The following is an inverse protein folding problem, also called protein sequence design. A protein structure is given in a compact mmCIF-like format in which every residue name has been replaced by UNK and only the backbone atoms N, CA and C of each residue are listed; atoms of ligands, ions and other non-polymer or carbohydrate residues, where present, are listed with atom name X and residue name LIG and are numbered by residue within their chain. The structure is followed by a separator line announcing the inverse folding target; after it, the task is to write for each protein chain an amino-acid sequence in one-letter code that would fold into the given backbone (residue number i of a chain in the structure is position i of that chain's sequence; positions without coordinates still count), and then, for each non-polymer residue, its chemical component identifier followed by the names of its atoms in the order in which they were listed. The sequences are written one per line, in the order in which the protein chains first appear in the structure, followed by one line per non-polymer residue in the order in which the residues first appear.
data_IF_293832160624
#
_entry.id   IF_293832160624
#
_cell.length_a   1.000
_cell.length_b   1.000
_cell.length_c   1.000
_cell.angle_alpha   90.00
_cell.angle_beta   90.00
_cell.angle_gamma   90.00
#
_symmetry.space_group_name_H-M   'P 1'
#
loop_
_entity.id
_entity.type
_entity.pdbx_description
1 polymer ?
#
# COMPACT_ATOMS: atom_id res chain seq x y z
N UNK A 1 -53.35 0.75 -23.67
CA UNK A 1 -52.99 0.12 -22.63
C UNK A 1 -51.75 -0.62 -21.91
N UNK A 2 -51.20 -1.13 -22.95
CA UNK A 2 -49.80 -1.71 -22.62
C UNK A 2 -48.45 -0.86 -22.09
N UNK A 3 -48.16 -0.01 -23.08
CA UNK A 3 -47.34 1.34 -21.97
C UNK A 3 -47.23 1.53 -20.47
N UNK A 4 -48.56 1.81 -20.00
CA UNK A 4 -48.77 2.03 -18.42
C UNK A 4 -48.06 1.32 -17.47
N UNK A 5 -48.35 -0.19 -18.08
CA UNK A 5 -47.74 -1.24 -17.05
C UNK A 5 -46.25 -1.75 -17.45
N UNK A 6 -45.88 -1.09 -18.17
CA UNK A 6 -44.34 -1.59 -18.95
C UNK A 6 -43.66 0.23 -17.40
N UNK A 7 -43.99 0.75 -17.66
CA UNK A 7 -43.51 2.08 -16.83
C UNK A 7 -43.35 1.80 -15.33
N UNK A 8 -44.35 1.22 -15.28
CA UNK A 8 -44.33 0.69 -13.28
C UNK A 8 -43.46 -0.65 -13.17
N UNK A 9 -43.32 -1.78 -14.01
CA UNK A 9 -42.17 -2.58 -13.85
C UNK A 9 -41.00 -1.68 -13.76
N UNK A 10 -40.72 -1.23 -15.03
CA UNK A 10 -39.15 -0.24 -14.45
C UNK A 10 -39.48 0.26 -13.33
N UNK A 11 -40.28 1.22 -12.97
CA UNK A 11 -39.92 1.99 -11.50
C UNK A 11 -39.74 0.46 -10.23
N UNK A 12 -40.73 -0.43 -10.26
CA UNK A 12 -40.20 -1.65 -9.72
C UNK A 12 -38.90 -2.17 -9.19
N UNK A 13 -38.65 -2.40 -11.07
CA UNK A 13 -36.78 -2.98 -10.88
C UNK A 13 -35.96 -1.56 -10.09
N UNK A 14 -36.39 -0.86 -10.50
CA UNK A 14 -35.13 0.45 -10.19
C UNK A 14 -35.20 0.66 -8.62
N UNK A 15 -36.42 0.19 -8.02
CA UNK A 15 -36.93 0.64 -6.44
C UNK A 15 -36.37 -0.87 -5.92
N UNK A 16 -35.92 -2.17 -6.19
CA UNK A 16 -35.48 -3.22 -5.72
C UNK A 16 -33.87 -2.84 -5.92
N UNK A 17 -33.66 -2.70 -6.69
CA UNK A 17 -32.06 -2.21 -7.05
C UNK A 17 -31.21 -1.00 -6.25
N UNK A 18 -32.36 0.04 -6.07
CA UNK A 18 -31.60 1.15 -4.92
C UNK A 18 -31.65 0.26 -3.77
N UNK A 19 -33.15 -0.56 -3.12
CA UNK A 19 -32.79 -0.96 -1.59
C UNK A 19 -31.60 -2.28 -1.80
N UNK A 20 -31.46 -3.18 -2.74
CA UNK A 20 -30.53 -3.80 -3.14
C UNK A 20 -29.06 -3.17 -2.49
N UNK A 21 -28.59 -1.79 -3.33
CA UNK A 21 -27.89 -1.14 -3.13
C UNK A 21 -27.93 -0.63 -1.29
N UNK A 22 -28.66 -0.25 -1.02
CA UNK A 22 -28.59 0.05 0.41
C UNK A 22 -28.76 -0.70 1.04
N UNK A 23 -28.90 -2.25 1.33
CA UNK A 23 -28.83 -3.15 1.84
C UNK A 23 -27.05 -3.86 2.02
N UNK A 24 -26.96 -4.17 0.90
CA UNK A 24 -25.31 -4.44 0.41
C UNK A 24 -24.57 -3.08 1.72
N UNK A 25 -25.08 -1.74 1.37
CA UNK A 25 -23.59 -1.22 2.06
C UNK A 25 -23.97 -1.09 3.41
N UNK A 26 -25.23 -1.28 4.05
CA UNK A 26 -25.27 -1.59 5.17
C UNK A 26 -25.01 -2.78 5.77
N UNK A 27 -25.32 -3.64 5.17
CA UNK A 27 -24.67 -5.21 5.65
C UNK A 27 -22.96 -5.15 5.30
N UNK A 28 -21.99 -4.25 5.06
CA UNK A 28 -21.09 -4.34 4.41
C UNK A 28 -20.75 -5.31 3.37
N UNK A 29 -21.58 -5.24 2.87
CA UNK A 29 -20.99 -6.55 1.51
C UNK A 29 -20.61 -5.77 0.41
N UNK A 30 -20.96 -4.26 0.33
CA UNK A 30 -19.93 -3.51 -0.20
C UNK A 30 -19.30 -2.71 0.77
N UNK A 31 -18.43 -3.28 1.31
CA UNK A 31 -17.31 -2.20 2.19
C UNK A 31 -17.00 -0.69 1.69
N UNK A 32 -17.93 -0.59 2.61
CA UNK A 32 -17.49 1.57 2.53
C UNK A 32 -16.35 1.00 2.02
N UNK A 33 -15.43 1.50 1.05
CA UNK A 33 -13.95 1.87 0.74
C UNK A 33 -14.01 3.42 1.93
N UNK A 34 -13.79 2.91 2.96
CA UNK A 34 -13.36 4.14 4.29
C UNK A 34 -12.12 4.06 3.18
N UNK A 35 -11.81 5.75 3.58
CA UNK A 35 -10.79 6.79 3.17
C UNK A 35 -9.64 6.14 3.56
N UNK A 36 -8.65 6.35 3.09
CA UNK A 36 -7.54 5.58 4.35
C UNK A 36 -7.73 7.11 5.40
N UNK A 37 -8.02 6.70 6.54
CA UNK A 37 -7.92 7.25 7.64
C UNK A 37 -6.80 7.88 7.81
N UNK A 38 -6.55 9.45 7.91
CA UNK A 38 -5.32 10.08 7.72
C UNK A 38 -5.02 10.35 8.98
N UNK A 39 -4.08 10.09 9.70
CA UNK A 39 -4.08 10.37 10.88
C UNK A 39 -3.08 12.03 10.85
N UNK A 40 -3.66 12.85 11.14
CA UNK A 40 -2.90 14.35 11.02
C UNK A 40 -1.44 14.18 12.41
N UNK A 41 -1.75 13.79 13.12
CA UNK A 41 -0.92 13.45 14.28
C UNK A 41 0.01 12.86 13.54
N UNK A 42 0.72 12.32 12.61
CA UNK A 42 1.84 11.62 12.48
C UNK A 42 2.44 12.52 11.64
N UNK A 43 1.91 13.61 11.04
CA UNK A 43 2.58 14.51 10.39
C UNK A 43 2.65 16.23 10.84
N UNK A 44 2.55 15.52 11.85
CA UNK A 44 2.46 16.40 13.35
C UNK A 44 3.99 16.05 13.93
N UNK A 45 4.08 15.28 14.29
CA UNK A 45 5.13 14.39 14.55
C UNK A 45 6.17 14.86 13.40
N UNK A 46 6.27 14.17 12.21
CA UNK A 46 6.98 14.29 11.55
C UNK A 46 7.54 15.85 11.17
N UNK A 47 7.30 16.90 11.39
CA UNK A 47 7.43 18.16 11.78
C UNK A 47 8.42 18.67 10.12
N UNK A 48 8.77 19.53 9.96
CA UNK A 48 9.35 20.32 8.81
C UNK A 48 10.44 19.47 8.55
N UNK A 49 10.32 19.55 7.26
CA UNK A 49 11.87 18.71 6.28
C UNK A 49 13.23 19.21 6.91
N UNK A 50 13.88 18.34 7.05
CA UNK A 50 14.97 18.17 7.94
C UNK A 50 16.34 17.71 7.33
N UNK A 51 16.14 17.76 5.75
CA UNK A 51 17.47 17.74 5.13
C UNK A 51 17.41 15.71 4.81
N UNK A 52 16.73 14.89 5.45
CA UNK A 52 16.18 13.67 5.21
C UNK A 52 15.27 13.38 4.56
N UNK A 53 15.44 11.99 4.14
CA UNK A 53 13.93 11.59 3.26
C UNK A 53 12.81 11.00 4.32
N UNK A 54 13.33 10.87 5.26
CA UNK A 54 12.31 10.20 6.24
C UNK A 54 12.36 10.82 7.57
N UNK A 55 11.24 11.06 8.89
CA UNK A 55 11.67 11.38 10.36
C UNK A 55 11.16 10.32 11.05
N UNK A 56 11.79 10.06 12.22
CA UNK A 56 11.68 9.50 13.19
C UNK A 56 10.13 9.58 13.96
N UNK A 57 9.12 8.97 13.56
CA UNK A 57 7.71 8.93 14.66
C UNK A 57 8.20 8.22 15.50
N UNK A 58 7.49 8.17 16.80
CA UNK A 58 7.40 7.62 18.14
C UNK A 58 8.35 7.11 18.82
N UNK A 59 9.68 7.99 18.35
CA UNK A 59 10.99 7.85 18.75
C UNK A 59 11.62 6.21 17.88
N UNK A 60 10.92 6.14 16.65
CA UNK A 60 10.83 4.83 16.10
C UNK A 60 11.02 3.56 16.62
N UNK A 61 9.88 3.38 17.59
CA UNK A 61 9.39 2.16 18.14
C UNK A 61 8.02 1.87 17.52
N UNK A 62 7.76 1.11 16.87
CA UNK A 62 6.38 0.69 16.52
C UNK A 62 5.74 0.19 17.08
N UNK A 63 4.30 0.46 16.89
CA UNK A 63 3.02 0.28 17.71
C UNK A 63 2.63 -0.54 16.75
N UNK A 64 2.43 -2.43 17.13
CA UNK A 64 1.53 -2.85 16.83
C UNK A 64 0.11 -3.62 17.53
N UNK A 65 -0.73 -3.93 17.69
CA UNK A 65 -2.08 -4.24 17.68
C UNK A 65 -1.57 -5.88 18.40
N UNK A 66 -2.30 -5.91 19.09
CA UNK A 66 -1.64 -7.86 19.61
C UNK A 66 -1.91 -8.54 18.48
N UNK A 67 -3.24 -8.59 17.57
CA UNK A 67 -3.44 -9.23 15.90
C UNK A 67 -2.48 -9.08 15.16
N UNK A 68 -1.49 -7.96 15.13
CA UNK A 68 -0.41 -7.90 14.25
C UNK A 68 0.93 -8.29 14.65
N UNK A 69 1.31 -9.09 16.29
CA UNK A 69 2.10 -9.54 16.44
C UNK A 69 2.64 -11.00 15.77
N UNK A 70 2.24 -11.68 14.70
CA UNK A 70 2.78 -12.51 14.06
C UNK A 70 3.88 -13.49 14.85
N UNK A 71 4.23 -14.19 14.46
CA UNK A 71 5.09 -15.29 15.58
C UNK A 71 5.70 -16.62 14.41
N UNK A 72 4.82 -16.50 13.11
CA UNK A 72 5.43 -17.56 11.66
C UNK A 72 5.34 -16.29 10.60
N UNK A 73 6.49 -16.74 9.81
CA UNK A 73 6.35 -15.65 8.52
C UNK A 73 5.39 -15.81 7.76
N UNK A 74 4.91 -14.93 7.77
CA UNK A 74 3.61 -14.09 6.75
C UNK A 74 3.72 -12.85 6.14
N UNK A 75 2.94 -12.30 4.92
CA UNK A 75 2.50 -10.86 4.56
C UNK A 75 1.04 -10.60 4.53
N UNK A 76 0.53 -9.58 4.45
CA UNK A 76 -0.79 -9.26 4.71
C UNK A 76 -0.82 -7.96 4.00
N UNK A 77 -1.43 -7.90 3.08
CA UNK A 77 -1.43 -6.63 2.09
C UNK A 77 -2.97 -6.28 1.57
N UNK A 78 -3.43 -5.23 2.35
CA UNK A 78 -4.60 -5.06 2.07
C UNK A 78 -5.30 -4.31 0.26
N UNK A 79 -6.51 -4.15 0.06
CA UNK A 79 -7.18 -4.19 -1.43
C UNK A 79 -7.13 -3.34 -1.65
N UNK A 80 -6.36 -2.90 -2.78
CA UNK A 80 -6.70 -1.21 -3.20
C UNK A 80 -7.96 -0.51 -2.78
N UNK A 81 -7.73 0.49 -2.47
CA UNK A 81 -9.30 1.35 -2.52
C UNK A 81 -9.94 1.65 -3.71
N UNK A 82 -10.68 2.55 -3.43
CA UNK A 82 -11.51 3.27 -4.44
C UNK A 82 -11.03 4.23 -5.48
N UNK A 83 -10.03 4.82 -5.17
CA UNK A 83 -8.47 5.22 -6.25
C UNK A 83 -7.51 4.43 -6.44
N UNK A 84 -7.78 3.39 -6.24
CA UNK A 84 -6.58 2.47 -6.34
C UNK A 84 -5.29 2.47 -5.45
N UNK A 85 -5.47 3.08 -4.33
CA UNK A 85 -4.54 3.53 -3.57
C UNK A 85 -4.39 2.69 -2.68
N UNK A 86 -2.77 1.90 -2.31
CA UNK A 86 -2.24 0.85 -1.33
C UNK A 86 -2.81 1.53 0.22
N UNK A 87 -3.60 -0.09 0.79
CA UNK A 87 -4.12 0.20 2.41
C UNK A 87 -2.78 -0.34 3.21
N UNK A 88 -3.17 -0.99 3.67
CA UNK A 88 -2.26 -1.35 5.06
C UNK A 88 -0.95 -2.52 4.55
N UNK A 89 0.29 -2.39 4.28
CA UNK A 89 1.45 -3.78 4.43
C UNK A 89 1.96 -4.21 5.37
N UNK A 90 1.57 -4.94 6.08
CA UNK A 90 2.64 -5.75 7.19
C UNK A 90 3.24 -7.31 6.83
N UNK A 91 4.25 -7.67 7.27
CA UNK A 91 4.69 -8.37 7.42
C UNK A 91 5.75 -9.06 8.32
N UNK A 92 5.84 -10.06 8.97
CA UNK A 92 6.38 -11.13 9.73
C UNK A 92 7.66 -11.73 8.76
N UNK A 93 8.95 -11.07 8.57
CA UNK A 93 9.72 -11.69 7.87
C UNK A 93 10.59 -12.96 8.41
N UNK A 94 10.98 -13.68 7.58
CA UNK A 94 11.79 -14.89 8.00
C UNK A 94 12.40 -15.59 6.52
N UNK A 95 13.36 -16.62 6.81
CA UNK A 95 13.93 -17.29 5.92
C UNK A 95 13.15 -17.26 4.26
N UNK A 96 11.87 -17.83 5.22
CA UNK A 96 11.27 -18.52 4.05
C UNK A 96 10.35 -17.93 3.28
N UNK A 97 10.14 -16.41 3.75
CA UNK A 97 9.50 -15.47 2.68
C UNK A 97 10.38 -14.84 2.21
N UNK A 98 11.79 -14.59 1.97
CA UNK A 98 13.16 -13.81 1.39
C UNK A 98 13.26 -14.76 -0.08
N UNK A 99 13.03 -14.20 -1.28
CA UNK A 99 13.40 -14.80 -2.86
C UNK A 99 14.15 -15.49 -3.31
N UNK A 100 14.15 -16.71 -3.69
CA UNK A 100 15.74 -17.93 -3.99
C UNK A 100 15.92 -17.03 -5.36
N UNK A 101 14.73 -16.52 -5.99
CA UNK A 101 14.92 -17.00 -7.78
C UNK A 101 15.41 -14.89 -7.77
N UNK A 102 15.53 -15.05 -9.67
CA UNK A 102 16.14 -13.79 -9.67
C UNK A 102 14.40 -12.96 -10.20
N UNK A 103 14.89 -11.92 -9.84
CA UNK A 103 13.98 -10.45 -9.57
C UNK A 103 13.22 -10.57 -11.23
N UNK A 104 11.52 -10.58 -11.28
CA UNK A 104 10.78 -10.37 -12.18
C UNK A 104 10.52 -8.72 -12.67
N UNK A 105 10.28 -8.33 -13.56
CA UNK A 105 9.46 -7.24 -13.97
C UNK A 105 8.40 -6.34 -13.38
N UNK A 106 8.25 -5.71 -12.95
CA UNK A 106 7.31 -4.79 -12.43
C UNK A 106 6.92 -3.70 -13.37
N UNK A 107 7.08 -3.48 -15.07
CA UNK A 107 6.92 -2.15 -15.71
C UNK A 107 5.34 -2.30 -16.18
N UNK A 108 4.67 -3.23 -16.07
CA UNK A 108 3.25 -3.34 -16.02
C UNK A 108 2.01 -3.14 -15.25
N UNK A 109 2.90 -2.30 -13.89
CA UNK A 109 2.60 -2.32 -12.74
C UNK A 109 1.86 -1.02 -13.17
N UNK A 110 1.34 0.00 -12.42
CA UNK A 110 1.24 1.62 -12.86
C UNK A 110 0.19 1.97 -11.59
N UNK A 111 0.70 2.38 -10.63
CA UNK A 111 -0.13 2.48 -9.49
C UNK A 111 -0.55 3.89 -9.25
N UNK A 112 -1.51 3.96 -8.45
CA UNK A 112 -2.36 5.20 -8.62
C UNK A 112 -1.22 6.47 -8.78
N UNK A 113 -1.28 7.55 -9.53
CA UNK A 113 -0.92 9.13 -9.88
C UNK A 113 0.50 8.75 -10.71
N UNK A 114 0.84 7.43 -10.97
CA UNK A 114 1.86 6.63 -12.07
C UNK A 114 2.21 7.63 -13.18
N UNK A 115 2.98 8.35 -13.07
CA UNK A 115 3.86 9.28 -14.46
C UNK A 115 4.87 8.85 -14.64
N UNK A 116 5.70 9.32 -16.41
CA UNK A 116 6.37 8.68 -16.48
C UNK A 116 7.65 10.06 -17.00
N UNK A 117 7.34 11.02 -16.17
CA UNK A 117 8.03 12.30 -16.00
C UNK A 117 9.40 12.50 -16.05
N UNK A 118 10.28 12.96 -17.35
CA UNK A 118 11.71 12.95 -17.21
C UNK A 118 12.38 14.21 -16.94
N UNK A 119 13.35 14.13 -16.23
CA UNK A 119 14.45 15.75 -16.02
C UNK A 119 15.73 15.14 -15.99
N UNK A 120 16.45 16.24 -16.43
CA UNK A 120 17.96 16.12 -16.90
C UNK A 120 18.89 16.16 -15.47
N UNK A 121 18.49 17.00 -14.46
CA UNK A 121 19.47 16.98 -13.09
C UNK A 121 18.66 15.87 -11.74
N UNK A 122 17.75 14.69 -12.38
CA UNK A 122 17.32 13.47 -11.93
C UNK A 122 18.64 12.56 -12.66
N UNK A 123 19.15 12.07 -11.25
CA UNK A 123 19.58 10.37 -11.73
C UNK A 123 19.19 9.94 -12.31
N UNK A 124 19.22 8.64 -13.37
CA UNK A 124 18.68 8.12 -14.15
C UNK A 124 16.96 8.59 -14.72
N UNK A 125 16.94 10.25 -14.66
CA UNK A 125 15.92 10.98 -15.81
C UNK A 125 14.26 11.10 -14.95
N UNK A 126 14.18 9.63 -14.51
CA UNK A 126 13.37 9.77 -13.77
C UNK A 126 12.45 10.43 -12.60
N UNK A 127 11.03 10.85 -12.32
CA UNK A 127 10.98 11.47 -11.33
C UNK A 127 10.12 10.95 -10.47
N UNK A 128 9.43 9.97 -11.12
CA UNK A 128 8.57 8.69 -10.41
C UNK A 128 8.77 7.38 -10.48
N UNK A 129 9.27 6.61 -9.26
CA UNK A 129 9.32 5.37 -9.32
C UNK A 129 7.95 4.50 -9.04
N UNK A 130 8.33 3.32 -9.24
CA UNK A 130 7.67 2.23 -8.38
C UNK A 130 8.16 1.77 -7.39
N UNK A 131 7.37 1.92 -5.93
CA UNK A 131 8.34 2.14 -4.53
C UNK A 131 7.15 1.12 -4.31
N UNK A 132 8.38 -0.31 -3.51
CA UNK A 132 6.85 -1.01 -2.74
C UNK A 132 6.97 -1.26 -1.87
N UNK A 133 5.81 -1.09 -1.04
CA UNK A 133 5.84 -0.95 0.88
C UNK A 133 7.02 -2.00 1.62
N UNK A 134 6.73 -2.95 1.19
CA UNK A 134 7.64 -4.01 1.46
C UNK A 134 8.52 -4.62 0.39
N UNK A 135 9.71 -4.75 0.68
CA UNK A 135 10.94 -4.67 -0.17
C UNK A 135 10.49 -6.13 -0.88
N UNK A 136 10.88 -6.33 -2.12
CA UNK A 136 10.95 -7.93 -2.66
C UNK A 136 12.18 -8.57 -1.52
N UNK A 137 13.16 -7.90 -1.55
CA UNK A 137 14.54 -8.87 -0.37
C UNK A 137 13.74 -9.59 0.29
N UNK A 138 12.78 -9.24 1.72
CA UNK A 138 11.89 -9.71 2.36
C UNK A 138 10.91 -10.66 2.25
N UNK A 139 10.20 -10.34 1.02
CA UNK A 139 8.76 -11.45 0.94
C UNK A 139 8.93 -11.61 -0.22
N UNK A 140 9.93 -11.57 -1.20
CA UNK A 140 10.17 -11.67 -2.55
C UNK A 140 8.48 -11.34 -3.55
N UNK A 141 7.69 -10.70 -3.04
CA UNK A 141 6.78 -10.50 -3.82
C UNK A 141 6.98 -8.80 -4.92
N UNK A 142 6.93 -9.25 -5.84
CA UNK A 142 7.45 -8.19 -6.93
C UNK A 142 6.56 -7.33 -7.32
N UNK A 143 5.79 -8.07 -7.91
CA UNK A 143 4.55 -7.62 -9.33
C UNK A 143 3.13 -7.70 -8.52
N UNK A 144 2.83 -6.87 -7.14
CA UNK A 144 2.17 -7.16 -7.01
C UNK A 144 0.86 -5.67 -7.19
N UNK A 145 0.30 -5.29 -7.00
CA UNK A 145 -0.44 -3.54 -7.21
C UNK A 145 -0.50 -3.15 -5.94
N UNK A 146 -0.78 -4.04 -4.40
CA UNK A 146 -0.90 -3.55 -3.58
C UNK A 146 0.07 -3.58 -2.76
N UNK A 147 1.61 -3.57 -3.40
CA UNK A 147 2.35 -4.01 -2.93
C UNK A 147 3.12 -2.22 -3.47
N UNK A 148 2.37 -1.77 -4.38
CA UNK A 148 3.52 -1.12 -4.86
C UNK A 148 2.82 0.36 -4.83
N UNK A 149 3.56 2.12 -4.84
CA UNK A 149 2.84 2.69 -4.72
C UNK A 149 3.94 3.88 -5.72
N UNK A 150 3.07 4.91 -6.55
CA UNK A 150 4.02 5.68 -7.04
C UNK A 150 4.47 6.94 -5.92
N UNK A 151 5.86 6.97 -6.08
CA UNK A 151 6.87 8.12 -5.07
C UNK A 151 7.79 8.13 -6.22
N UNK A 152 8.38 9.66 -5.45
CA UNK A 152 9.61 10.30 -6.17
C UNK A 152 10.78 9.69 -5.90
N UNK A 153 11.55 9.50 -7.06
CA UNK A 153 12.68 8.70 -7.20
C UNK A 153 13.61 9.50 -5.85
N UNK A 154 13.96 10.35 -5.69
CA UNK A 154 14.50 10.66 -4.24
C UNK A 154 13.79 9.72 -2.90
N UNK A 155 12.64 9.39 -2.81
CA UNK A 155 12.33 8.62 -1.68
C UNK A 155 12.30 7.31 -2.49
N UNK A 156 12.18 7.25 -3.12
CA UNK A 156 12.64 5.63 -3.40
C UNK A 156 13.81 4.71 -3.29
N UNK A 157 15.09 5.85 -3.56
CA UNK A 157 16.49 5.76 -3.64
C UNK A 157 16.84 6.04 -2.14
N UNK A 158 16.95 7.29 -1.69
CA UNK A 158 17.82 7.86 -0.79
C UNK A 158 16.88 7.59 0.79
N UNK A 159 15.08 7.62 0.84
CA UNK A 159 14.67 7.40 1.70
C UNK A 159 14.69 6.15 2.24
N UNK A 160 13.91 5.39 1.14
CA UNK A 160 13.28 3.62 1.63
C UNK A 160 14.90 2.67 1.54
N UNK A 161 15.66 3.07 0.76
CA UNK A 161 16.76 2.20 0.77
C UNK A 161 17.67 1.97 2.12
N UNK A 162 17.89 3.83 2.56
CA UNK A 162 18.55 3.32 4.20
C UNK A 162 17.99 2.41 5.18
N UNK A 163 16.45 2.88 4.99
CA UNK A 163 15.87 1.67 5.92
C UNK A 163 15.55 0.47 6.00
N UNK A 164 15.72 0.33 4.96
CA UNK A 164 15.69 -1.07 4.90
C UNK A 164 17.40 -2.11 4.26
N UNK A 165 18.22 -1.01 4.13
CA UNK A 165 19.76 -1.25 4.98
C UNK A 165 19.95 -0.97 6.24
N UNK A 166 18.89 -0.44 6.90
CA UNK A 166 19.30 -0.79 8.46
C UNK A 166 18.55 -1.82 9.02
N UNK A 167 17.74 -2.08 8.40
CA UNK A 167 16.63 -3.58 8.91
C UNK A 167 17.78 -5.14 8.34
N UNK A 168 18.39 -4.89 7.35
CA UNK A 168 18.98 -5.75 6.77
C UNK A 168 20.37 -6.16 7.60
N UNK A 169 20.94 -4.87 8.44
CA UNK A 169 22.04 -4.80 8.97
C UNK A 169 21.53 -5.27 10.50
N UNK A 170 20.31 -5.20 10.85
CA UNK A 170 19.93 -5.28 12.47
C UNK A 170 19.84 -6.76 12.62
N UNK A 171 19.18 -7.48 11.47
CA UNK A 171 18.58 -8.85 11.51
C UNK A 171 19.35 -9.97 11.24
N UNK A 172 20.70 -9.12 10.47
CA UNK A 172 21.88 -10.28 10.47
C UNK A 172 23.03 -10.04 11.92
N UNK A 173 22.94 -9.60 12.80
CA UNK A 173 23.56 -9.62 13.63
C UNK A 173 23.45 -11.19 14.87
N UNK A 174 24.60 -12.01 14.51
CA UNK A 174 24.36 -13.93 15.00
C UNK A 174 23.73 -12.89 16.96
N UNK A 175 23.15 -14.18 17.23
CA UNK A 175 22.83 -14.01 18.40
C UNK A 175 24.16 -14.30 19.49
N UNK A 176 24.76 -13.10 20.20
CA UNK A 176 25.56 -13.19 21.18
C UNK A 176 25.29 -14.54 22.10
N UNK A 177 25.89 -15.84 22.00
CA UNK A 177 25.65 -16.49 23.24
C UNK A 177 26.35 -15.77 24.22
#
# INVERSE_FOLDING_TARGET
MKKKHWKRHILIIIAILVLMGYVAVKTGLISRVTDIEYDPEILEEAGEWKGFPFAYINDNVPEFGDDEIWTSPQESLEPLDSYGRCGTAVACVGRETMPEGERSSISEIHPTGWKTDKYDFIQNGYLYNRCHLIGYQLTGDEAIDRNLITGTSYMNRDGRYLLRMRWRYTSKKPETT
#
